data_IF_287419004023
#
_entry.id   IF_287419004023
#
_cell.length_a   1.000
_cell.length_b   1.000
_cell.length_c   1.000
_cell.angle_alpha   90.00
_cell.angle_beta   90.00
_cell.angle_gamma   90.00
#
_symmetry.space_group_name_H-M   'P 1'
#
loop_
_entity.id
_entity.type
_entity.pdbx_description
1 polymer ?
#
# COMPACT_ATOMS: atom_id res chain seq x y z
N UNK A 1 -10.23 -2.64 31.65
CA UNK A 1 -9.22 -3.83 31.45
C UNK A 1 -8.64 -4.00 30.55
N UNK A 2 -7.44 -3.58 30.74
CA UNK A 2 -6.18 -3.69 29.34
C UNK A 2 -5.76 -4.80 29.92
N UNK A 3 -5.47 -6.35 28.97
CA UNK A 3 -4.37 -7.16 29.49
C UNK A 3 -3.04 -6.10 29.48
N UNK A 4 -2.62 -5.53 28.33
CA UNK A 4 -1.54 -5.37 28.49
C UNK A 4 -1.04 -3.93 29.62
N UNK A 5 -1.79 -3.66 29.63
CA UNK A 5 -1.85 -2.68 31.26
C UNK A 5 -1.26 -3.46 32.36
N UNK A 6 -2.10 -4.23 32.69
CA UNK A 6 -2.36 -5.55 33.93
C UNK A 6 -1.02 -5.83 33.89
N UNK A 7 -0.04 -6.53 32.77
CA UNK A 7 0.71 -7.40 32.61
C UNK A 7 2.21 -6.75 33.03
N UNK A 8 2.00 -5.12 32.55
CA UNK A 8 2.72 -4.34 32.50
C UNK A 8 3.04 -4.14 33.90
N UNK A 9 1.88 -3.51 34.41
CA UNK A 9 1.81 -3.09 36.19
C UNK A 9 2.43 -4.53 36.96
N UNK A 10 1.68 -5.96 36.73
CA UNK A 10 2.63 -7.10 37.46
C UNK A 10 3.81 -7.28 37.19
N UNK A 11 4.58 -6.43 36.16
CA UNK A 11 6.19 -6.81 35.85
C UNK A 11 6.91 -5.66 35.74
N UNK A 12 6.29 -4.54 36.59
CA UNK A 12 7.20 -3.42 36.46
C UNK A 12 7.69 -2.93 35.00
N UNK A 13 6.92 -3.31 34.16
CA UNK A 13 7.30 -2.76 33.00
C UNK A 13 7.01 -1.26 32.28
N UNK A 14 8.02 -0.59 31.31
CA UNK A 14 7.59 0.35 30.81
C UNK A 14 6.24 0.60 30.27
N UNK A 15 4.80 1.49 30.58
CA UNK A 15 3.97 1.12 29.75
C UNK A 15 4.11 2.88 29.17
N UNK A 16 3.27 2.62 27.72
CA UNK A 16 2.94 3.73 27.13
C UNK A 16 1.70 3.81 26.64
N UNK A 17 0.88 4.38 27.10
CA UNK A 17 -0.31 4.92 26.48
C UNK A 17 -0.75 4.91 25.25
N UNK A 18 -1.44 4.35 24.47
CA UNK A 18 -2.16 4.22 23.45
C UNK A 18 -3.73 4.94 23.14
N UNK A 19 -3.69 6.00 22.09
CA UNK A 19 -5.67 6.84 22.25
C UNK A 19 -6.09 5.53 21.65
N UNK A 20 -7.33 5.50 22.62
CA UNK A 20 -8.67 4.38 22.41
C UNK A 20 -9.06 4.94 20.86
N UNK A 21 -9.17 5.96 20.52
CA UNK A 21 -10.07 6.32 19.30
C UNK A 21 -9.19 5.98 17.99
N UNK A 22 -7.93 5.66 17.98
CA UNK A 22 -7.11 5.41 16.81
C UNK A 22 -6.93 3.93 16.56
N UNK A 23 -7.69 3.29 15.96
CA UNK A 23 -7.62 1.91 14.71
C UNK A 23 -6.58 1.27 14.54
N UNK A 24 -6.26 0.08 14.74
CA UNK A 24 -4.70 -0.84 14.47
C UNK A 24 -4.18 0.18 13.58
N UNK A 25 -4.41 -0.54 12.03
CA UNK A 25 -4.56 0.11 10.59
C UNK A 25 -4.10 1.65 10.38
N UNK A 26 -4.80 2.26 11.31
CA UNK A 26 -4.56 4.16 11.50
C UNK A 26 -3.38 4.28 12.23
N UNK A 27 -2.66 3.22 13.28
CA UNK A 27 -1.95 3.85 14.38
C UNK A 27 -0.31 3.76 13.98
N UNK A 28 0.27 3.43 12.87
CA UNK A 28 1.20 3.52 12.03
C UNK A 28 2.29 5.31 12.23
N UNK A 29 1.39 5.56 12.56
CA UNK A 29 2.35 7.35 13.07
C UNK A 29 2.18 7.53 14.24
N UNK A 30 0.92 6.93 14.92
CA UNK A 30 1.20 6.89 16.50
C UNK A 30 2.02 6.25 16.98
N UNK A 31 2.09 6.04 18.65
CA UNK A 31 3.14 5.62 19.73
C UNK A 31 2.87 4.41 19.39
N UNK A 32 2.08 3.40 19.14
CA UNK A 32 2.16 2.06 18.30
C UNK A 32 3.35 1.33 16.98
N UNK A 33 3.20 2.65 16.46
CA UNK A 33 4.33 2.56 15.21
C UNK A 33 5.70 2.93 15.10
N UNK A 34 5.45 4.25 16.24
CA UNK A 34 6.84 5.50 15.93
C UNK A 34 7.45 4.58 17.41
N UNK A 35 7.31 3.88 18.67
CA UNK A 35 8.22 3.55 19.41
C UNK A 35 9.25 2.19 18.86
N UNK A 36 8.48 1.02 18.15
CA UNK A 36 9.34 0.50 17.34
C UNK A 36 10.14 0.43 16.53
N UNK A 37 9.52 1.92 15.65
CA UNK A 37 10.60 2.44 14.40
C UNK A 37 11.28 2.93 15.26
N UNK A 38 11.21 3.97 16.37
CA UNK A 38 12.38 4.74 16.97
C UNK A 38 13.42 3.59 17.90
N UNK A 39 13.31 2.46 18.06
CA UNK A 39 14.29 1.34 18.28
C UNK A 39 14.79 0.40 17.46
N UNK A 40 14.22 0.54 16.32
CA UNK A 40 15.04 0.05 15.32
C UNK A 40 15.97 0.73 14.14
N UNK A 41 15.99 2.38 15.10
CA UNK A 41 17.29 3.21 14.78
C UNK A 41 16.20 3.95 13.34
N UNK A 42 14.89 4.30 13.00
CA UNK A 42 14.45 5.14 12.13
C UNK A 42 14.41 6.80 12.48
N UNK A 43 14.72 7.36 12.19
CA UNK A 43 14.53 8.70 12.43
C UNK A 43 12.71 9.46 12.50
N UNK A 44 12.19 8.87 13.52
CA UNK A 44 11.10 9.39 13.62
C UNK A 44 10.66 10.73 13.32
N UNK A 45 11.27 11.58 13.59
CA UNK A 45 11.12 13.25 13.18
C UNK A 45 11.09 13.46 11.84
N UNK A 46 12.05 12.79 11.15
CA UNK A 46 11.84 12.37 9.68
C UNK A 46 10.41 12.00 8.92
N UNK A 47 10.00 10.77 9.55
CA UNK A 47 9.34 10.14 9.63
C UNK A 47 7.76 11.12 9.56
N UNK A 48 7.74 12.00 10.23
CA UNK A 48 6.66 12.94 10.43
C UNK A 48 6.50 14.22 9.80
N UNK A 49 7.77 14.44 9.43
CA UNK A 49 8.50 15.94 8.50
C UNK A 49 7.06 16.20 7.90
N UNK A 50 6.56 15.45 6.54
CA UNK A 50 5.57 15.92 5.35
C UNK A 50 4.63 15.21 6.00
N UNK A 51 3.56 14.52 6.91
CA UNK A 51 2.58 14.69 7.53
C UNK A 51 1.37 15.32 6.97
N UNK A 52 1.96 16.80 7.25
CA UNK A 52 1.01 17.45 6.95
C UNK A 52 0.98 18.00 5.30
N UNK A 53 1.53 17.62 4.86
CA UNK A 53 1.75 18.14 3.43
C UNK A 53 0.42 18.72 2.63
N UNK A 54 -0.33 17.34 2.58
CA UNK A 54 -1.98 17.27 2.20
C UNK A 54 -2.90 18.03 2.84
N UNK A 55 -2.55 18.59 3.80
CA UNK A 55 -3.93 19.36 4.15
C UNK A 55 -3.38 21.18 3.49
N UNK A 56 -2.75 21.16 2.75
CA UNK A 56 -2.30 22.50 1.88
C UNK A 56 -3.23 22.35 0.99
N UNK A 57 -3.27 23.68 0.44
CA UNK A 57 -4.30 24.03 -0.73
C UNK A 57 -3.67 23.32 -2.23
N UNK A 58 -2.66 23.19 -2.11
CA UNK A 58 -2.02 23.17 -3.81
C UNK A 58 -1.66 21.97 -3.87
N UNK A 59 -1.34 20.84 -2.55
CA UNK A 59 -1.34 19.68 -3.01
C UNK A 59 -2.42 18.57 -2.60
N UNK A 60 -3.74 19.67 -2.06
CA UNK A 60 -5.02 19.27 -1.54
C UNK A 60 -5.76 18.40 -3.33
N UNK A 61 -5.15 19.66 -4.78
CA UNK A 61 -5.63 19.11 -5.55
C UNK A 61 -5.92 17.39 -6.17
N UNK A 62 -4.32 16.35 -5.84
CA UNK A 62 -4.51 15.26 -6.29
C UNK A 62 -5.14 14.33 -5.70
N UNK A 63 -5.05 14.26 -4.30
CA UNK A 63 -5.95 14.11 -3.41
C UNK A 63 -8.02 14.19 -3.50
N UNK A 64 -7.92 14.89 -3.58
CA UNK A 64 -9.93 15.21 -4.07
C UNK A 64 -9.88 14.75 -5.41
N UNK A 65 -8.74 15.26 -6.61
CA UNK A 65 -9.40 14.34 -7.94
C UNK A 65 -9.15 12.58 -7.84
N UNK A 66 -8.06 12.18 -6.85
CA UNK A 66 -8.17 10.59 -6.49
C UNK A 66 -8.95 10.32 -5.63
N UNK A 67 -9.33 10.39 -4.61
CA UNK A 67 -10.54 10.30 -3.93
C UNK A 67 -11.73 10.47 -4.75
N UNK A 68 -12.42 11.36 -5.52
CA UNK A 68 -13.55 11.12 -6.51
C UNK A 68 -13.66 10.17 -7.09
N UNK A 69 -12.07 10.31 -8.28
CA UNK A 69 -12.44 9.01 -8.88
C UNK A 69 -12.74 7.54 -8.78
N UNK A 70 -11.95 7.33 -7.48
CA UNK A 70 -12.07 6.02 -6.16
C UNK A 70 -13.08 5.45 -5.57
N UNK A 71 -14.09 6.72 -5.27
CA UNK A 71 -15.29 6.96 -4.59
C UNK A 71 -16.81 6.27 -5.58
N UNK A 72 -15.89 7.06 -7.06
CA UNK A 72 -17.44 6.52 -8.05
C UNK A 72 -17.30 4.70 -8.15
N UNK A 73 -15.44 4.83 -8.57
CA UNK A 73 -16.01 3.26 -9.14
C UNK A 73 -15.76 2.59 -7.93
N UNK A 74 -15.97 2.85 -6.61
CA UNK A 74 -16.36 1.83 -5.39
C UNK A 74 -17.95 2.18 -5.01
N UNK A 75 -18.41 3.20 -5.81
CA UNK A 75 -19.96 3.11 -5.64
C UNK A 75 -20.89 2.75 -7.11
N UNK A 76 -19.73 2.69 -7.67
CA UNK A 76 -20.43 1.73 -8.93
C UNK A 76 -20.12 0.36 -9.19
N UNK A 77 -19.24 -0.15 -8.50
CA UNK A 77 -18.65 -1.40 -8.64
C UNK A 77 -17.97 -1.39 -9.24
N UNK A 78 -17.21 -0.55 -10.47
CA UNK A 78 -16.44 -0.18 -11.45
C UNK A 78 -15.35 -1.51 -12.30
N UNK A 79 -14.47 -1.10 -11.11
CA UNK A 79 -12.74 -1.98 -10.61
C UNK A 79 -12.87 -2.57 -9.64
N UNK A 80 -13.39 -3.71 -9.10
CA UNK A 80 -13.47 -4.46 -7.74
C UNK A 80 -12.18 -4.67 -7.98
N UNK A 81 -11.50 -5.41 -8.16
CA UNK A 81 -9.79 -5.91 -8.00
C UNK A 81 -9.37 -4.67 -8.11
N UNK A 82 -8.44 -4.07 -7.28
CA UNK A 82 -7.45 -3.40 -6.65
C UNK A 82 -5.87 -4.01 -6.76
N UNK A 83 -5.06 -3.76 -8.00
CA UNK A 83 -4.01 -4.64 -7.97
C UNK A 83 -2.72 -4.01 -7.91
N UNK A 84 -1.96 -4.29 -6.58
CA UNK A 84 -0.82 -2.94 -6.38
C UNK A 84 0.59 -4.15 -6.74
N UNK A 85 0.86 -3.36 -8.13
CA UNK A 85 1.99 -3.86 -8.82
C UNK A 85 3.71 -3.45 -8.19
N UNK A 86 3.89 -4.07 -7.54
CA UNK A 86 5.13 -3.80 -6.64
C UNK A 86 6.54 -3.80 -7.35
N UNK A 87 6.96 -2.79 -7.90
CA UNK A 87 8.49 -3.09 -8.68
C UNK A 87 9.40 -2.53 -7.75
N UNK A 88 9.06 -2.24 -6.21
CA UNK A 88 10.10 -2.06 -5.06
C UNK A 88 9.85 -2.60 -4.04
N UNK A 89 10.91 -3.77 -4.28
CA UNK A 89 10.84 -5.01 -2.74
C UNK A 89 10.84 -3.93 -1.71
N UNK A 90 11.37 -2.77 -1.76
CA UNK A 90 11.24 -2.04 -0.08
C UNK A 90 10.11 -1.72 0.41
N UNK A 91 9.53 -1.95 -0.48
CA UNK A 91 7.72 -1.26 -0.15
C UNK A 91 6.60 -2.80 0.01
N UNK A 92 6.95 -3.61 0.23
CA UNK A 92 6.26 -4.76 0.21
C UNK A 92 5.50 -4.96 1.25
N UNK A 93 6.04 -4.53 2.64
CA UNK A 93 5.73 -4.16 3.99
C UNK A 93 4.59 -2.88 4.09
N UNK A 94 4.81 -2.14 3.56
CA UNK A 94 3.84 -1.18 2.98
C UNK A 94 2.50 -1.49 2.12
N UNK A 95 2.76 -2.15 1.35
CA UNK A 95 1.63 -2.08 0.32
C UNK A 95 0.74 -3.54 1.11
N UNK A 96 1.12 -4.43 2.13
CA UNK A 96 0.44 -5.45 2.75
C UNK A 96 -0.33 -4.55 3.56
N UNK A 97 0.64 -3.23 4.41
CA UNK A 97 -0.42 -2.68 5.56
C UNK A 97 -1.05 -1.41 4.56
N UNK A 98 -1.04 -0.92 3.36
CA UNK A 98 -2.10 -0.25 2.28
C UNK A 98 -3.42 -1.30 1.88
N UNK A 99 -3.10 -2.90 1.84
CA UNK A 99 -4.07 -3.65 1.63
C UNK A 99 -5.05 -3.79 2.73
N UNK A 100 -4.93 -3.57 3.58
CA UNK A 100 -5.56 -3.70 5.12
C UNK A 100 -6.20 -2.62 5.03
N UNK A 101 -5.44 -1.17 5.09
CA UNK A 101 -6.24 -0.02 5.32
C UNK A 101 -7.14 0.09 4.15
N UNK A 102 -6.91 -0.64 2.69
CA UNK A 102 -7.96 -0.41 2.08
C UNK A 102 -9.30 -1.53 2.16
N UNK A 103 -9.06 -2.81 2.42
CA UNK A 103 -9.53 -3.77 2.77
C UNK A 103 -10.79 -3.69 4.10
N UNK A 104 -10.29 -3.31 5.12
CA UNK A 104 -11.18 -3.20 6.45
C UNK A 104 -11.99 -1.58 6.15
N UNK A 105 -11.41 -0.72 5.83
CA UNK A 105 -12.33 0.66 6.02
C UNK A 105 -12.73 0.83 4.90
N UNK A 106 -12.84 0.50 3.69
CA UNK A 106 -13.77 0.62 2.92
C UNK A 106 -14.72 -1.03 2.71
N UNK A 107 -14.48 -2.26 2.68
CA UNK A 107 -15.12 -2.95 2.53
C UNK A 107 -16.53 -3.27 3.47
N UNK A 108 -17.21 -2.59 3.48
CA UNK A 108 -18.72 -2.64 4.01
C UNK A 108 -19.70 -2.05 3.39
N UNK A 109 -21.19 -2.27 3.82
CA UNK A 109 -22.05 -2.02 3.10
C UNK A 109 -22.44 -2.85 1.75
N UNK A 110 -21.73 -4.12 1.36
CA UNK A 110 -21.52 -4.88 0.41
C UNK A 110 -20.70 -3.68 -0.73
N UNK A 111 -20.03 -2.96 -0.51
CA UNK A 111 -18.84 -2.14 -1.13
C UNK A 111 -17.62 -2.41 -0.81
N UNK A 112 -16.58 -2.20 -1.63
CA UNK A 112 -15.04 -2.60 -1.23
C UNK A 112 -14.36 -2.65 -2.55
N UNK A 113 -12.63 -2.45 -2.34
CA UNK A 113 -12.42 -3.13 -3.17
C UNK A 113 -11.26 -4.45 -2.92
N UNK A 114 -11.20 -5.33 -3.55
CA UNK A 114 -10.06 -6.69 -3.40
C UNK A 114 -9.14 -5.72 -3.57
N UNK A 115 -7.62 -5.65 -2.63
CA UNK A 115 -6.53 -4.81 -2.76
C UNK A 115 -5.89 -6.14 -2.48
N UNK A 116 -4.97 -6.74 -3.87
CA UNK A 116 -4.13 -7.58 -4.10
C UNK A 116 -2.90 -6.93 -4.26
N UNK A 117 -1.70 -7.34 -3.54
CA UNK A 117 -0.13 -6.95 -3.62
C UNK A 117 0.39 -8.39 -4.51
N UNK A 118 0.83 -7.60 -6.16
CA UNK A 118 1.64 -8.44 -7.05
C UNK A 118 3.02 -8.04 -7.23
N UNK A 119 4.07 -8.91 -6.71
CA UNK A 119 5.20 -8.35 -6.33
C UNK A 119 5.89 -8.66 -7.95
N UNK A 120 5.95 -7.55 -8.61
CA UNK A 120 6.81 -7.71 -9.98
C UNK A 120 8.59 -7.49 -10.16
N UNK A 121 9.02 -7.76 -11.06
CA UNK A 121 8.11 -8.91 -12.40
C UNK A 121 8.46 -10.32 -11.85
N UNK A 122 8.32 -10.90 -10.93
CA UNK A 122 8.20 -12.12 -10.74
C UNK A 122 6.98 -12.23 -11.17
N UNK A 123 5.74 -11.64 -10.52
CA UNK A 123 4.47 -12.55 -10.43
C UNK A 123 4.07 -11.96 -11.95
N UNK A 124 4.37 -11.28 -12.98
CA UNK A 124 4.46 -11.34 -14.29
C UNK A 124 4.37 -12.75 -15.10
N UNK A 125 5.22 -13.63 -14.30
CA UNK A 125 5.46 -14.99 -14.67
C UNK A 125 3.98 -15.42 -14.62
N UNK A 126 3.50 -15.82 -13.98
CA UNK A 126 1.90 -16.07 -13.35
C UNK A 126 0.80 -15.60 -13.47
N UNK A 127 0.90 -13.91 -13.57
CA UNK A 127 0.10 -13.02 -13.61
C UNK A 127 -0.48 -12.19 -14.74
N UNK A 128 0.71 -12.06 -14.86
CA UNK A 128 0.65 -11.43 -16.49
C UNK A 128 -0.56 -11.53 -17.48
N UNK A 129 -0.97 -13.02 -17.88
CA UNK A 129 -2.32 -13.13 -18.59
C UNK A 129 -3.02 -12.64 -18.43
N UNK A 130 -3.87 -12.80 -17.28
CA UNK A 130 -4.71 -12.79 -16.59
C UNK A 130 -4.91 -11.15 -16.39
N UNK A 131 -3.91 -10.11 -16.61
CA UNK A 131 -3.89 -8.97 -16.09
C UNK A 131 -4.16 -8.25 -17.60
N UNK A 132 -3.62 -8.69 -18.59
CA UNK A 132 -3.63 -7.97 -19.99
C UNK A 132 -4.86 -8.69 -20.70
N UNK A 133 -5.64 -10.13 -20.48
CA UNK A 133 -6.52 -10.70 -21.46
C UNK A 133 -7.91 -10.97 -20.70
N UNK A 134 -7.54 -10.69 -19.29
CA UNK A 134 -8.74 -11.46 -18.28
C UNK A 134 -9.75 -10.50 -18.42
N UNK A 135 -10.65 -10.79 -17.36
CA UNK A 135 -11.67 -9.85 -16.99
C UNK A 135 -11.17 -8.28 -17.23
N UNK A 136 -11.62 -7.02 -17.46
CA UNK A 136 -11.90 -5.77 -17.76
C UNK A 136 -12.49 -5.00 -15.91
N UNK A 137 -12.16 -5.65 -14.81
CA UNK A 137 -12.40 -5.29 -13.94
C UNK A 137 -11.58 -5.14 -13.15
N UNK A 138 -9.82 -4.62 -13.53
CA UNK A 138 -8.92 -4.06 -12.65
C UNK A 138 -8.62 -3.22 -12.37
N UNK A 139 -8.45 -2.40 -11.20
CA UNK A 139 -7.50 -1.17 -11.63
C UNK A 139 -5.99 -1.07 -10.77
N UNK A 140 -5.09 -0.96 -11.47
CA UNK A 140 -3.61 -1.12 -11.21
C UNK A 140 -3.00 0.18 -10.85
N UNK A 141 -1.98 0.07 -9.64
CA UNK A 141 -1.10 1.19 -8.61
C UNK A 141 -0.20 0.01 -9.18
N UNK A 142 0.71 1.04 -9.98
CA UNK A 142 2.22 0.64 -9.89
C UNK A 142 3.08 1.43 -9.51
N UNK A 143 4.09 0.39 -8.32
CA UNK A 143 4.56 1.15 -7.08
C UNK A 143 6.16 1.27 -7.65
N UNK A 144 6.60 2.59 -7.68
CA UNK A 144 8.18 2.49 -8.37
C UNK A 144 9.10 3.02 -7.82
N UNK A 145 9.88 2.71 -7.05
CA UNK A 145 10.73 3.67 -6.49
C UNK A 145 12.31 3.85 -7.63
N UNK A 146 13.42 5.02 -7.43
CA UNK A 146 14.29 5.29 -8.58
C UNK A 146 15.13 4.90 -7.51
N UNK A 147 15.51 3.55 -7.06
CA UNK A 147 17.08 3.32 -6.90
C UNK A 147 18.03 2.66 -7.74
N UNK A 148 19.00 3.21 -7.53
CA UNK A 148 20.71 3.31 -8.01
C UNK A 148 21.34 1.69 -7.90
N UNK A 149 21.10 0.73 -8.90
CA UNK A 149 22.05 -0.86 -8.78
C UNK A 149 23.37 -0.15 -9.18
N UNK A 150 24.18 -1.02 -8.93
CA UNK A 150 25.47 -0.64 -9.40
C UNK A 150 25.72 -2.30 -10.09
N UNK A 151 25.35 -3.41 -10.23
CA UNK A 151 25.13 -4.29 -10.46
C UNK A 151 24.63 -4.52 -11.75
N UNK A 152 25.53 -5.18 -12.81
CA UNK A 152 25.94 -5.07 -14.47
C UNK A 152 25.01 -6.37 -14.24
N UNK A 153 24.41 -6.88 -15.71
CA UNK A 153 24.53 -8.67 -15.74
C UNK A 153 25.79 -8.69 -17.06
N UNK A 154 26.68 -10.07 -16.71
CA UNK A 154 27.42 -10.07 -17.76
C UNK A 154 26.91 -11.54 -18.25
N UNK A 155 25.97 -11.62 -19.62
CA UNK A 155 25.28 -12.55 -20.23
C UNK A 155 25.86 -13.49 -21.40
N UNK A 156 27.07 -12.91 -21.71
CA UNK A 156 27.61 -13.36 -22.79
C UNK A 156 28.30 -14.59 -22.75
N UNK A 157 28.58 -14.91 -21.34
CA UNK A 157 29.25 -16.53 -21.30
C UNK A 157 28.35 -17.13 -21.21
N UNK A 158 27.04 -17.30 -20.78
CA UNK A 158 25.98 -18.23 -21.00
C UNK A 158 25.07 -18.48 -22.40
N UNK A 159 24.58 -17.42 -22.96
CA UNK A 159 24.41 -17.55 -24.65
C UNK A 159 23.96 -16.21 -24.94
N UNK A 160 24.04 -15.92 -26.93
CA UNK A 160 23.81 -15.21 -27.42
C UNK A 160 21.91 -14.59 -27.40
N UNK A 161 21.53 -15.50 -27.01
CA UNK A 161 19.78 -14.87 -27.04
C UNK A 161 19.51 -13.90 -26.23
N UNK A 162 20.41 -13.53 -25.04
CA UNK A 162 20.13 -12.52 -24.08
C UNK A 162 21.25 -11.57 -24.33
N UNK A 163 21.82 -11.50 -25.62
CA UNK A 163 22.66 -10.07 -25.69
C UNK A 163 21.84 -8.35 -25.48
N UNK A 164 20.57 -8.65 -25.36
CA UNK A 164 19.66 -7.11 -25.20
C UNK A 164 19.74 -7.00 -24.06
N UNK A 165 19.85 -7.93 -22.98
CA UNK A 165 20.32 -7.92 -21.41
C UNK A 165 22.06 -7.87 -21.13
N UNK A 166 22.65 -7.75 -21.66
CA UNK A 166 24.23 -7.83 -21.27
C UNK A 166 24.48 -6.22 -20.84
N UNK A 167 25.74 -5.86 -19.94
CA UNK A 167 26.09 -5.19 -19.19
C UNK A 167 24.48 -4.20 -19.01
N UNK A 168 23.79 -4.66 -18.79
CA UNK A 168 22.60 -3.70 -18.49
C UNK A 168 22.19 -3.88 -16.38
N UNK A 169 22.14 -2.88 -16.37
CA UNK A 169 22.40 -2.78 -14.53
C UNK A 169 21.07 -3.97 -14.50
N UNK A 170 20.04 -4.10 -13.21
CA UNK A 170 18.94 -4.67 -12.28
C UNK A 170 17.67 -3.71 -12.92
N UNK A 171 17.84 -2.79 -12.32
CA UNK A 171 17.15 -1.53 -12.49
C UNK A 171 16.49 -1.23 -13.79
N UNK A 172 17.17 -0.78 -14.85
CA UNK A 172 17.97 -0.86 -16.17
C UNK A 172 16.12 -2.03 -16.80
N UNK A 173 16.57 -2.61 -16.25
CA UNK A 173 15.74 -4.38 -16.74
C UNK A 173 14.30 -4.17 -16.56
N UNK A 174 14.33 -3.85 -14.79
CA UNK A 174 13.11 -4.13 -14.31
C UNK A 174 12.17 -2.63 -14.68
N UNK A 175 12.84 -1.47 -15.20
CA UNK A 175 12.49 -0.33 -15.87
C UNK A 175 11.54 -0.68 -16.46
N UNK A 176 12.54 -1.17 -18.12
CA UNK A 176 12.02 -1.68 -19.17
C UNK A 176 10.73 -2.27 -19.21
N UNK A 177 10.72 -3.85 -18.39
CA UNK A 177 9.82 -3.84 -18.20
C UNK A 177 8.31 -3.69 -17.61
N UNK A 178 8.31 -2.73 -16.78
CA UNK A 178 7.30 -1.75 -16.22
C UNK A 178 6.83 -0.36 -17.09
N UNK A 179 8.09 -0.06 -18.08
CA UNK A 179 7.55 0.96 -19.34
C UNK A 179 6.63 -0.12 -20.33
N UNK A 180 6.86 -1.18 -20.83
CA UNK A 180 6.54 -2.21 -21.73
C UNK A 180 5.32 -2.27 -21.17
N UNK A 181 4.81 -2.82 -19.64
CA UNK A 181 3.50 -2.75 -19.49
C UNK A 181 2.78 -2.22 -19.17
N UNK A 182 3.27 -0.80 -19.26
CA UNK A 182 2.14 0.50 -19.21
C UNK A 182 2.01 1.03 -20.23
N UNK A 183 2.67 0.67 -21.21
CA UNK A 183 3.12 0.67 -22.84
C UNK A 183 1.75 -0.31 -23.50
N UNK A 184 1.59 -1.28 -22.54
CA UNK A 184 0.39 -2.21 -23.18
C UNK A 184 -0.86 -1.67 -22.20
N UNK A 185 -0.90 -1.54 -21.11
CA UNK A 185 -2.36 -0.78 -20.87
C UNK A 185 -2.82 0.42 -21.26
N UNK A 186 -1.64 1.97 -21.73
CA UNK A 186 -2.34 2.79 -22.45
C UNK A 186 -2.64 2.13 -23.61
N UNK A 187 -2.53 1.24 -24.61
CA UNK A 187 -3.08 0.61 -25.65
C UNK A 187 -4.25 -0.02 -25.70
N UNK A 188 -4.33 -1.01 -24.43
CA UNK A 188 -5.51 -1.31 -23.67
C UNK A 188 -6.47 -0.56 -23.17
N UNK A 189 -6.46 0.14 -23.00
CA UNK A 189 -7.16 1.62 -21.90
C UNK A 189 -7.57 1.30 -20.89
N UNK A 190 -6.37 -0.04 -20.54
CA UNK A 190 -6.41 -0.56 -19.06
C UNK A 190 -5.95 0.56 -17.94
N UNK A 191 -7.19 1.03 -16.96
CA UNK A 191 -7.05 2.11 -15.84
C UNK A 191 -5.86 1.34 -15.15
N UNK A 192 -4.79 2.44 -15.10
CA UNK A 192 -3.95 2.56 -13.80
C UNK A 192 -3.45 3.83 -13.04
N UNK A 193 -3.01 3.68 -12.28
CA UNK A 193 -1.91 5.11 -11.26
C UNK A 193 -0.92 4.64 -11.13
N UNK A 194 0.04 5.86 -11.67
CA UNK A 194 1.42 5.21 -11.50
C UNK A 194 1.48 6.07 -9.93
N UNK A 195 2.85 5.50 -9.31
CA UNK A 195 3.28 6.21 -7.80
C UNK A 195 4.33 6.12 -8.32
N UNK A 196 5.22 7.08 -8.05
CA UNK A 196 7.36 6.81 -8.45
C UNK A 196 7.63 7.74 -6.73
N UNK A 197 8.37 6.81 -6.40
CA UNK A 197 9.01 7.16 -5.10
C UNK A 197 10.50 7.65 -6.21
N UNK A 198 11.16 8.85 -5.76
CA UNK A 198 12.47 9.29 -5.98
C UNK A 198 13.22 9.11 -4.85
N UNK A 199 13.04 8.88 -3.59
CA UNK A 199 13.69 8.36 -2.43
C UNK A 199 13.38 7.61 -1.43
N UNK A 200 14.22 6.80 -1.22
CA UNK A 200 13.43 6.07 -0.15
C UNK A 200 14.05 6.37 1.38
N UNK A 201 13.44 7.28 1.75
CA UNK A 201 13.58 7.75 3.16
C UNK A 201 12.47 7.72 4.03
N UNK A 202 12.60 8.35 5.35
CA UNK A 202 11.42 8.17 6.18
C UNK A 202 10.56 9.32 6.00
N UNK A 203 10.80 10.37 5.59
CA UNK A 203 9.87 11.78 5.31
C UNK A 203 9.13 11.11 3.84
N UNK A 204 9.69 10.41 2.89
CA UNK A 204 8.53 9.89 1.55
C UNK A 204 7.79 8.61 2.04
N UNK A 205 8.41 7.65 3.07
CA UNK A 205 7.69 7.14 3.73
C UNK A 205 6.31 7.33 4.73
N UNK A 206 6.87 8.49 5.58
CA UNK A 206 5.69 8.98 6.16
C UNK A 206 4.71 10.40 5.10
N UNK A 207 4.99 10.62 4.21
CA UNK A 207 4.15 11.24 3.01
C UNK A 207 3.33 10.27 2.81
N UNK A 208 3.92 8.91 2.15
CA UNK A 208 3.09 7.62 1.74
C UNK A 208 1.54 7.37 2.72
N UNK A 209 2.00 6.76 4.33
CA UNK A 209 1.40 6.57 5.24
C UNK A 209 0.10 7.93 5.48
N UNK A 210 0.02 9.70 5.15
CA UNK A 210 -0.54 9.99 5.36
C UNK A 210 -1.21 10.04 4.60
N UNK A 211 -0.97 10.33 2.79
CA UNK A 211 -2.13 10.46 1.73
C UNK A 211 -2.34 9.29 1.74
N UNK A 212 -2.41 8.33 1.59
CA UNK A 212 -2.93 6.99 2.18
C UNK A 212 -3.78 6.90 2.88
N UNK A 213 -4.09 7.30 4.28
CA UNK A 213 -4.81 7.20 5.20
C UNK A 213 -5.71 8.65 4.85
N UNK A 214 -5.66 9.54 4.53
CA UNK A 214 -6.54 11.07 3.98
C UNK A 214 -7.67 10.14 2.72
N UNK A 215 -6.50 9.29 1.79
CA UNK A 215 -7.59 9.19 0.49
C UNK A 215 -8.63 8.41 1.10
N UNK A 216 -8.22 7.49 1.73
CA UNK A 216 -9.08 6.26 2.44
C UNK A 216 -10.43 7.19 3.27
N UNK A 217 -9.91 7.69 4.06
CA UNK A 217 -10.93 8.82 5.05
C UNK A 217 -11.60 9.65 4.17
N UNK A 218 -11.28 10.21 3.14
CA UNK A 218 -12.60 10.96 2.27
C UNK A 218 -13.15 10.38 1.50
N UNK A 219 -12.67 9.02 0.68
CA UNK A 219 -13.27 8.37 0.04
C UNK A 219 -14.26 7.61 1.16
N UNK A 220 -14.36 7.32 2.11
CA UNK A 220 -14.95 6.74 3.32
C UNK A 220 -16.34 7.46 3.38
N UNK A 221 -16.00 8.96 3.86
CA UNK A 221 -17.01 10.26 3.69
C UNK A 221 -17.89 10.40 2.49
N UNK A 222 -17.38 10.11 1.13
CA UNK A 222 -17.93 10.80 -0.16
C UNK A 222 -19.22 9.21 -0.40
N UNK A 223 -18.45 8.17 0.18
CA UNK A 223 -19.93 6.97 -0.39
C UNK A 223 -20.22 7.08 0.99
N UNK A 224 -20.66 7.47 2.29
CA UNK A 224 -21.38 7.29 2.86
C UNK A 224 -20.88 6.09 4.00
N UNK A 225 -19.60 5.45 4.43
CA UNK A 225 -19.32 4.63 4.86
C UNK A 225 -18.34 5.36 5.69
N UNK A 226 -18.32 4.60 7.01
CA UNK A 226 -17.18 5.05 8.42
C UNK A 226 -15.92 4.07 8.11
N UNK A 227 -15.06 4.53 7.82
CA UNK A 227 -13.91 3.70 7.31
C UNK A 227 -12.74 3.48 8.90
N UNK A 228 -13.72 3.82 9.77
CA UNK A 228 -12.78 3.67 11.34
C UNK A 228 -13.14 2.51 11.98
N UNK A 229 -14.76 1.73 12.19
CA UNK A 229 -14.52 0.58 12.45
C UNK A 229 -14.67 -0.67 11.28
N UNK A 230 -14.75 -1.81 12.01
CA UNK A 230 -14.77 -3.14 11.47
C UNK A 230 -15.62 -3.86 11.93
N UNK A 231 -17.15 -4.31 12.43
CA UNK A 231 -17.72 -4.31 13.10
C UNK A 231 -17.49 -6.36 12.08
N UNK A 232 -17.75 -6.48 11.39
CA UNK A 232 -17.92 -7.77 10.62
C UNK A 232 -16.67 -8.47 11.43
N UNK A 233 -15.39 -8.26 11.44
CA UNK A 233 -14.35 -8.68 11.98
C UNK A 233 -14.74 -9.42 14.02
N UNK A 234 -15.27 -8.50 13.96
CA UNK A 234 -15.85 -8.57 15.73
C UNK A 234 -16.55 -9.23 15.77
N UNK A 235 -17.59 -10.04 14.85
CA UNK A 235 -18.48 -11.02 15.13
C UNK A 235 -17.46 -11.96 15.00
N UNK A 236 -16.82 -12.30 14.15
CA UNK A 236 -16.43 -13.86 14.08
C UNK A 236 -15.03 -13.98 15.46
N UNK A 237 -14.55 -12.53 15.74
CA UNK A 237 -13.48 -13.10 16.79
C UNK A 237 -14.72 -13.21 17.91
N UNK A 238 -15.91 -13.07 18.07
CA UNK A 238 -16.62 -13.04 19.45
C UNK A 238 -17.41 -14.67 19.15
N UNK A 239 -17.29 -15.17 17.97
CA UNK A 239 -17.49 -16.73 17.41
C UNK A 239 -16.88 -17.61 17.61
N UNK A 240 -15.44 -17.02 17.42
CA UNK A 240 -14.09 -17.78 18.03
C UNK A 240 -14.38 -18.53 19.54
N UNK A 241 -14.22 -17.23 19.80
CA UNK A 241 -14.41 -17.17 21.35
C UNK A 241 -15.61 -18.28 22.20
N UNK A 242 -17.00 -17.58 21.79
CA UNK A 242 -17.82 -18.83 22.30
C UNK A 242 -17.51 -20.13 21.28
N UNK A 243 -16.85 -20.48 20.50
CA UNK A 243 -17.04 -21.78 19.66
C UNK A 243 -15.61 -22.87 20.79
N UNK A 244 -14.93 -21.71 21.70
CA UNK A 244 -13.64 -22.01 21.95
C UNK A 244 -13.70 -22.48 24.01
N UNK A 245 -15.11 -21.60 24.29
CA UNK A 245 -15.54 -21.88 25.60
C UNK A 245 -16.54 -23.13 25.59
#
# INVERSE_FOLDING_TARGET
DNFLYNLSEKNELFYLEHNSNIGGRYSVLSVVGLVPAYLMGINIFNLRKNIKKFFNKNADKILKESSIKLAYFLKYKKYPNLIFLNYSSNLEKFLLWLQQLIAESLGKNKLGFLPVVSNVPKDHHSLLQLYLDGPKDKLFYIFNSEEKSKIKLDVKKFTKNFNFINKKNLNKIKFSQKNALISSFKKNKTPFREIVIKENREETLGELFSYFILEIVVIGKLVGINPFDQPSVEKVKRLTKKILS
#
